data_IF_621246992534
#
_entry.id   IF_621246992534
#
_cell.length_a   1.000
_cell.length_b   1.000
_cell.length_c   1.000
_cell.angle_alpha   90.00
_cell.angle_beta   90.00
_cell.angle_gamma   90.00
#
_symmetry.space_group_name_H-M   'P 1'
#
loop_
_entity.id
_entity.type
_entity.pdbx_description
1 polymer ?
#
# COMPACT_ATOMS: atom_id res chain seq x y z
N UNK A 1 43.08 -23.55 -2.47
CA UNK A 1 41.70 -24.54 -1.66
C UNK A 1 40.54 -22.85 -1.88
N UNK A 2 40.51 -22.03 -3.33
CA UNK A 2 39.49 -22.36 -4.20
C UNK A 2 38.00 -23.01 -4.35
N UNK A 3 37.43 -22.16 -4.93
CA UNK A 3 36.18 -22.26 -5.35
C UNK A 3 35.00 -21.32 -4.59
N UNK A 4 34.71 -20.06 -5.34
CA UNK A 4 33.90 -19.71 -6.18
C UNK A 4 32.64 -20.28 -5.87
N UNK A 5 31.59 -19.25 -6.27
CA UNK A 5 30.66 -19.05 -6.93
C UNK A 5 29.98 -17.34 -6.69
N UNK A 6 30.35 -16.27 -7.72
CA UNK A 6 29.67 -15.21 -7.62
C UNK A 6 28.95 -15.10 -8.84
N UNK A 7 27.26 -15.12 -8.68
CA UNK A 7 26.55 -14.84 -9.65
C UNK A 7 25.66 -13.67 -10.52
N UNK A 8 25.97 -12.73 -10.36
CA UNK A 8 26.17 -11.48 -11.47
C UNK A 8 24.92 -11.38 -12.06
N UNK A 9 23.85 -11.34 -12.54
CA UNK A 9 22.99 -11.18 -13.74
C UNK A 9 22.52 -9.43 -14.13
N UNK A 10 23.77 -8.76 -14.73
CA UNK A 10 22.99 -7.25 -15.53
C UNK A 10 22.46 -8.49 -16.77
N UNK A 11 21.39 -7.36 -16.76
CA UNK A 11 20.66 -7.29 -18.13
C UNK A 11 20.67 -6.16 -19.17
N UNK A 12 21.33 -5.72 -19.42
CA UNK A 12 21.42 -4.51 -20.97
C UNK A 12 20.81 -5.09 -21.75
N UNK A 13 19.83 -4.37 -22.15
CA UNK A 13 19.16 -4.56 -23.61
C UNK A 13 19.51 -3.08 -24.50
N UNK A 14 20.59 -3.18 -24.99
CA UNK A 14 20.82 -2.05 -26.10
C UNK A 14 19.45 -2.07 -27.12
N UNK A 15 18.39 -1.26 -27.65
CA UNK A 15 18.20 -0.91 -29.28
C UNK A 15 18.34 0.78 -29.88
N UNK A 16 19.46 0.58 -30.07
CA UNK A 16 19.84 1.86 -30.80
C UNK A 16 18.58 1.50 -32.29
N UNK A 17 18.44 2.46 -33.05
CA UNK A 17 17.65 2.45 -34.66
C UNK A 17 16.59 3.54 -34.80
N UNK A 18 16.23 4.67 -35.44
CA UNK A 18 16.75 5.23 -36.05
C UNK A 18 16.68 6.93 -35.77
N UNK A 19 17.46 7.78 -36.12
CA UNK A 19 17.14 9.02 -36.47
C UNK A 19 16.87 9.60 -37.83
N UNK A 20 16.21 10.83 -37.82
CA UNK A 20 15.89 11.53 -39.23
C UNK A 20 15.93 10.80 -40.76
N UNK A 21 15.14 11.68 -41.36
CA UNK A 21 14.71 13.26 -41.65
C UNK A 21 13.45 13.66 -42.86
N UNK A 22 13.51 14.89 -42.75
CA UNK A 22 12.66 15.75 -43.66
C UNK A 22 10.84 15.51 -43.51
N UNK A 23 10.17 16.94 -43.40
CA UNK A 23 10.29 18.32 -43.96
C UNK A 23 9.55 18.29 -45.31
N UNK A 24 8.30 18.80 -44.79
CA UNK A 24 7.97 20.22 -45.77
C UNK A 24 7.26 19.46 -47.62
N UNK A 25 5.61 19.24 -47.98
CA UNK A 25 4.79 20.68 -48.68
C UNK A 25 3.78 19.84 -48.12
N UNK A 26 3.02 21.38 -47.91
CA UNK A 26 1.52 21.53 -48.41
C UNK A 26 1.31 21.93 -49.88
N UNK A 27 -0.08 22.04 -50.23
CA UNK A 27 -0.68 23.15 -50.91
C UNK A 27 -2.50 22.36 -50.65
N UNK A 28 -2.84 24.06 -50.06
CA UNK A 28 -4.26 24.35 -50.08
C UNK A 28 -5.43 24.02 -50.72
N UNK A 29 -6.53 23.75 -50.83
CA UNK A 29 -7.54 23.98 -51.47
C UNK A 29 -8.70 22.63 -51.25
N UNK A 30 -9.95 22.50 -51.45
CA UNK A 30 -11.45 23.78 -51.19
C UNK A 30 -12.36 23.04 -50.74
N UNK A 31 -13.21 23.76 -49.63
CA UNK A 31 -14.81 23.72 -49.54
C UNK A 31 -15.54 22.25 -48.85
N UNK A 32 -15.40 22.18 -47.65
CA UNK A 32 -17.49 23.00 -47.27
C UNK A 32 -18.40 21.66 -47.76
N UNK A 33 -18.70 21.32 -46.34
CA UNK A 33 -20.36 21.39 -46.26
C UNK A 33 -20.78 20.43 -45.14
N UNK A 34 -21.62 20.83 -44.13
CA UNK A 34 -22.34 20.80 -42.82
C UNK A 34 -23.12 18.96 -42.68
N UNK A 35 -22.75 18.97 -41.41
CA UNK A 35 -23.84 18.34 -40.42
C UNK A 35 -24.72 17.67 -41.02
N UNK A 36 -24.36 16.59 -40.36
CA UNK A 36 -26.14 15.60 -40.17
C UNK A 36 -25.67 15.07 -38.22
N UNK A 37 -26.70 15.31 -37.38
CA UNK A 37 -26.40 14.65 -35.86
C UNK A 37 -27.60 13.57 -36.46
N UNK A 38 -27.41 12.57 -35.78
CA UNK A 38 -27.31 10.48 -35.89
C UNK A 38 -27.47 10.36 -35.22
N UNK A 39 -28.22 10.25 -33.64
CA UNK A 39 -28.46 9.27 -32.51
C UNK A 39 -28.78 8.16 -33.08
N UNK A 40 -28.09 6.92 -32.97
CA UNK A 40 -28.43 5.52 -32.13
C UNK A 40 -27.91 4.79 -31.39
N UNK A 41 -28.39 4.27 -30.56
CA UNK A 41 -28.25 3.75 -29.50
C UNK A 41 -28.15 2.34 -29.52
N UNK A 42 -27.23 1.62 -29.73
CA UNK A 42 -26.68 0.23 -30.00
C UNK A 42 -26.13 -0.12 -28.57
N UNK A 43 -26.75 -0.95 -27.59
CA UNK A 43 -26.25 -1.69 -26.34
C UNK A 43 -24.60 -1.55 -26.05
N UNK A 44 -24.79 -1.27 -24.84
CA UNK A 44 -23.64 -1.24 -23.87
C UNK A 44 -23.14 -3.00 -24.12
N UNK A 45 -21.80 -3.66 -24.53
CA UNK A 45 -21.27 -4.71 -24.67
C UNK A 45 -20.98 -4.70 -23.44
N UNK A 46 -21.13 -5.05 -22.38
CA UNK A 46 -20.47 -5.48 -20.90
C UNK A 46 -19.39 -6.21 -21.36
N UNK A 47 -18.32 -5.32 -21.53
CA UNK A 47 -16.83 -5.99 -21.23
C UNK A 47 -16.72 -5.98 -20.50
N UNK A 48 -17.20 -7.44 -19.67
CA UNK A 48 -16.43 -7.36 -18.29
C UNK A 48 -15.20 -7.78 -18.46
N UNK A 49 -14.01 -6.74 -18.04
CA UNK A 49 -12.77 -7.10 -18.03
C UNK A 49 -12.22 -8.13 -17.20
N UNK A 50 -11.39 -9.19 -18.07
CA UNK A 50 -11.19 -9.96 -17.29
C UNK A 50 -10.28 -9.76 -16.02
N UNK A 51 -10.78 -10.55 -14.75
CA UNK A 51 -10.36 -9.84 -13.64
C UNK A 51 -8.61 -10.47 -13.56
N UNK A 52 -7.90 -9.12 -13.39
CA UNK A 52 -6.83 -9.34 -12.90
C UNK A 52 -6.51 -9.26 -11.78
N UNK A 53 -6.16 -10.65 -10.57
CA UNK A 53 -6.02 -10.99 -9.91
C UNK A 53 -5.79 -12.50 -9.63
N UNK A 54 -4.49 -13.39 -9.61
CA UNK A 54 -4.75 -14.47 -9.06
C UNK A 54 -6.07 -14.29 -7.71
N UNK A 55 -6.86 -15.55 -8.15
CA UNK A 55 -8.47 -15.69 -7.44
C UNK A 55 -7.56 -15.65 -5.73
N UNK A 56 -7.78 -14.10 -5.41
CA UNK A 56 -7.81 -13.60 -3.58
C UNK A 56 -8.78 -14.57 -2.90
N UNK A 57 -8.76 -15.76 -2.23
CA UNK A 57 -9.58 -16.39 -1.33
C UNK A 57 -9.99 -14.98 -0.04
N UNK A 58 -11.64 -14.72 -0.36
CA UNK A 58 -11.76 -13.55 0.40
C UNK A 58 -12.17 -14.54 1.83
N UNK A 59 -11.95 -15.49 1.93
CA UNK A 59 -12.73 -16.09 3.36
C UNK A 59 -11.83 -16.84 4.21
N UNK A 60 -10.17 -16.75 3.21
CA UNK A 60 -9.15 -17.25 4.03
C UNK A 60 -8.45 -15.88 4.83
N UNK A 61 -9.12 -15.50 6.22
CA UNK A 61 -8.59 -14.17 6.95
C UNK A 61 -7.38 -14.59 7.43
N UNK A 62 -7.15 -15.81 7.82
CA UNK A 62 -5.66 -15.60 8.60
C UNK A 62 -4.69 -15.54 7.05
N UNK A 63 -4.79 -15.92 5.76
CA UNK A 63 -3.87 -15.52 5.06
C UNK A 63 -4.12 -14.17 4.28
N UNK A 64 -5.48 -13.39 4.66
CA UNK A 64 -5.41 -12.05 4.03
C UNK A 64 -4.92 -11.15 5.40
N UNK A 65 -5.07 -11.73 6.47
CA UNK A 65 -4.19 -11.04 7.90
C UNK A 65 -2.85 -11.43 7.71
N UNK A 66 -2.24 -12.13 7.29
CA UNK A 66 -0.77 -11.85 7.18
C UNK A 66 -0.22 -11.25 6.29
N UNK A 67 -0.46 -11.18 4.66
CA UNK A 67 -0.51 -10.79 3.38
C UNK A 67 -0.73 -9.17 3.48
N UNK A 68 -1.83 -8.79 4.01
CA UNK A 68 -2.21 -7.42 4.17
C UNK A 68 -1.99 -6.70 5.28
N UNK A 69 -3.18 -7.20 6.70
CA UNK A 69 -3.04 -6.44 7.30
C UNK A 69 -1.99 -6.55 8.31
N UNK A 70 -1.06 -7.42 8.89
CA UNK A 70 0.03 -7.73 9.48
C UNK A 70 0.82 -6.42 9.30
N UNK A 71 1.49 -5.76 8.20
CA UNK A 71 2.55 -5.21 8.62
C UNK A 71 2.12 -3.67 8.83
N UNK A 72 1.03 -3.36 8.39
CA UNK A 72 0.11 -1.61 8.69
C UNK A 72 -0.41 -1.97 10.29
N UNK A 73 -0.86 -3.06 10.60
CA UNK A 73 -1.03 -3.28 11.81
C UNK A 73 -0.20 -3.01 12.77
N UNK A 74 1.19 -4.10 12.76
CA UNK A 74 2.57 -4.07 13.91
C UNK A 74 3.12 -2.54 13.56
N UNK A 75 3.37 -1.76 12.42
CA UNK A 75 3.67 -0.24 12.45
C UNK A 75 3.03 0.39 12.65
N UNK A 76 1.54 0.48 13.24
CA UNK A 76 0.52 1.71 13.77
C UNK A 76 0.09 2.40 12.49
N UNK A 77 0.34 1.73 11.67
CA UNK A 77 -0.66 2.60 9.94
C UNK A 77 -1.92 2.46 10.27
N UNK A 78 -2.77 1.56 10.87
CA UNK A 78 -3.60 1.14 11.16
C UNK A 78 -4.19 1.92 12.33
N UNK A 79 -3.24 2.58 13.34
CA UNK A 79 -3.67 3.26 14.63
C UNK A 79 -4.43 4.70 14.17
N UNK A 80 -4.84 5.32 13.39
CA UNK A 80 -5.72 6.22 13.10
C UNK A 80 -5.98 5.91 11.48
N UNK A 81 -7.23 6.76 11.32
CA UNK A 81 -7.80 7.27 10.07
C UNK A 81 -6.94 7.62 9.04
N UNK A 82 -6.98 7.54 7.87
CA UNK A 82 -6.22 8.30 6.57
C UNK A 82 -6.79 8.35 5.31
N UNK A 83 -6.78 9.50 4.75
CA UNK A 83 -7.36 8.84 3.27
C UNK A 83 -5.66 8.60 2.54
N UNK A 84 -5.32 9.79 2.71
CA UNK A 84 -3.69 9.80 1.82
C UNK A 84 -2.24 9.52 3.22
N UNK A 85 -1.21 8.93 2.72
CA UNK A 85 0.09 8.58 3.42
C UNK A 85 0.16 9.69 4.06
N UNK A 86 -0.63 10.79 3.46
CA UNK A 86 0.62 12.08 4.20
C UNK A 86 -0.14 12.54 6.15
N UNK A 87 -1.10 11.86 5.89
CA UNK A 87 -1.81 11.68 7.14
C UNK A 87 -1.20 10.84 8.32
N UNK A 88 -0.65 10.06 7.71
CA UNK A 88 0.12 8.59 8.55
C UNK A 88 1.59 9.48 9.10
N UNK A 89 1.24 9.09 10.84
CA UNK A 89 2.42 9.44 11.47
C UNK A 89 3.72 8.88 10.67
N UNK A 90 4.79 9.95 10.45
CA UNK A 90 5.97 9.42 10.29
C UNK A 90 6.71 8.50 10.56
N UNK A 91 6.20 8.22 11.72
CA UNK A 91 6.93 6.76 12.77
C UNK A 91 6.16 5.78 12.34
N UNK A 92 5.03 5.62 12.53
CA UNK A 92 4.27 4.32 11.97
C UNK A 92 4.71 4.27 10.31
N UNK A 93 5.17 4.71 9.44
CA UNK A 93 5.84 4.54 7.99
C UNK A 93 6.99 4.10 8.01
N UNK A 94 8.17 4.42 9.38
CA UNK A 94 9.18 3.96 9.47
C UNK A 94 9.33 2.46 10.19
N UNK A 95 8.37 2.30 11.16
CA UNK A 95 7.54 1.54 11.76
C UNK A 95 7.84 0.49 10.97
N UNK A 96 6.92 0.98 9.89
CA UNK A 96 6.04 -0.23 8.64
C UNK A 96 7.40 -0.73 7.79
N UNK A 97 8.62 -0.30 7.45
CA UNK A 97 9.88 -1.30 7.37
C UNK A 97 10.30 -1.77 8.07
N UNK A 98 10.21 -1.14 9.77
CA UNK A 98 11.27 -2.34 10.92
C UNK A 98 10.00 -3.43 11.47
N UNK A 99 9.00 -3.29 10.70
CA UNK A 99 8.18 -4.91 10.36
C UNK A 99 8.31 -6.08 9.80
N UNK A 100 9.10 -5.54 8.28
CA UNK A 100 9.73 -6.29 7.48
C UNK A 100 10.91 -6.56 7.69
N UNK A 101 11.81 -5.96 8.39
CA UNK A 101 13.42 -6.43 8.81
C UNK A 101 13.33 -6.91 9.97
N UNK A 102 12.74 -7.22 10.64
CA UNK A 102 12.59 -7.68 11.74
C UNK A 102 11.92 -9.42 11.61
N UNK A 103 11.30 -9.40 10.09
CA UNK A 103 10.67 -10.50 9.95
C UNK A 103 12.20 -11.18 9.24
N UNK A 104 12.56 -10.71 8.33
CA UNK A 104 13.76 -10.66 7.60
C UNK A 104 15.10 -11.58 8.41
N UNK A 105 15.07 -10.68 9.63
CA UNK A 105 16.50 -10.85 10.26
C UNK A 105 16.04 -11.51 11.58
N UNK A 106 15.23 -12.45 12.03
CA UNK A 106 15.34 -13.20 12.70
C UNK A 106 16.48 -13.59 14.15
N UNK A 107 16.28 -12.48 14.94
CA UNK A 107 18.17 -12.39 16.56
C UNK A 107 18.93 -11.23 16.25
N UNK A 108 18.42 -10.19 15.14
CA UNK A 108 19.24 -8.98 15.39
C UNK A 108 18.38 -8.59 16.47
N UNK A 109 19.33 -7.66 17.15
CA UNK A 109 18.67 -6.64 18.45
C UNK A 109 17.79 -5.50 17.61
N UNK A 110 16.37 -5.50 17.59
CA UNK A 110 16.17 -4.51 17.09
C UNK A 110 16.20 -3.02 17.11
N UNK A 111 17.07 -2.69 16.08
CA UNK A 111 17.20 -0.78 16.48
C UNK A 111 18.21 -0.62 15.66
N UNK A 112 18.55 1.09 15.87
CA UNK A 112 19.67 1.39 14.89
C UNK A 112 19.84 2.52 13.86
N UNK A 113 20.13 2.81 12.80
CA UNK A 113 19.98 3.39 11.95
C UNK A 113 20.05 2.81 10.54
N UNK A 114 18.92 3.21 9.90
CA UNK A 114 18.41 2.99 8.84
C UNK A 114 18.99 3.72 7.43
N UNK A 115 19.56 3.29 6.56
CA UNK A 115 19.69 4.31 5.38
C UNK A 115 18.59 5.17 4.78
N UNK A 116 18.30 6.25 4.13
CA UNK A 116 16.85 6.73 4.24
C UNK A 116 16.36 6.16 2.60
N UNK A 117 17.51 5.76 1.86
CA UNK A 117 17.33 5.57 0.45
C UNK A 117 16.72 4.07 0.70
N UNK A 118 17.21 3.26 1.24
CA UNK A 118 16.53 1.86 1.28
C UNK A 118 15.17 2.05 2.02
N UNK A 119 15.01 2.43 2.56
CA UNK A 119 13.54 2.86 3.89
C UNK A 119 12.56 3.68 2.69
N UNK A 120 12.95 4.40 2.14
CA UNK A 120 12.23 5.11 1.47
C UNK A 120 12.06 4.46 -0.19
N UNK A 121 12.75 3.72 -0.62
CA UNK A 121 12.48 2.68 -1.61
C UNK A 121 11.34 1.92 -1.35
N UNK A 122 12.20 1.26 0.29
CA UNK A 122 10.68 0.11 0.12
C UNK A 122 9.08 0.51 0.59
N UNK A 123 9.32 1.62 1.56
CA UNK A 123 8.20 1.91 2.02
C UNK A 123 7.12 2.44 0.47
N UNK A 124 7.98 3.51 -0.71
CA UNK A 124 6.94 3.97 -1.39
C UNK A 124 6.46 2.34 -2.15
N UNK A 125 6.98 1.59 -2.51
CA UNK A 125 6.07 0.46 -3.22
C UNK A 125 4.46 0.18 -2.74
N UNK A 126 4.36 0.23 -1.50
CA UNK A 126 3.06 -0.12 -0.59
C UNK A 126 2.31 0.90 -0.64
N UNK A 127 2.24 2.48 -1.11
CA UNK A 127 1.29 3.32 -1.02
C UNK A 127 1.35 3.74 -2.15
N UNK A 128 -0.25 4.23 -1.99
CA UNK A 128 -0.56 5.19 -3.38
C UNK A 128 -0.11 6.21 -4.21
N UNK A 129 0.21 7.15 -2.93
CA UNK A 129 1.00 8.31 -2.60
C UNK A 129 2.72 8.24 -2.23
N UNK A 130 3.57 9.06 -2.58
CA UNK A 130 4.88 9.11 -2.39
C UNK A 130 5.08 9.90 -0.79
N UNK A 131 5.30 8.80 0.63
CA UNK A 131 5.25 9.24 1.97
C UNK A 131 6.63 9.56 2.71
N UNK A 132 7.60 10.12 1.45
CA UNK A 132 8.83 10.42 2.22
C UNK A 132 8.97 11.45 2.55
N UNK A 133 7.99 12.81 2.11
CA UNK A 133 8.17 13.67 2.98
C UNK A 133 7.87 13.69 4.12
N UNK A 134 6.32 12.76 4.68
CA UNK A 134 5.61 12.70 5.91
C UNK A 134 7.11 11.79 6.76
N UNK A 135 7.61 11.20 6.05
CA UNK A 135 8.74 10.12 6.69
C UNK A 135 9.78 11.03 7.18
N UNK A 136 10.32 11.83 6.52
CA UNK A 136 11.33 13.01 6.33
C UNK A 136 11.12 14.13 7.50
N UNK A 137 10.08 14.19 7.49
CA UNK A 137 9.51 15.58 8.36
C UNK A 137 9.17 14.70 9.96
N UNK A 138 9.60 13.63 10.50
CA UNK A 138 9.58 12.82 11.80
C UNK A 138 10.65 13.07 12.33
N UNK A 139 10.98 13.25 14.07
CA UNK A 139 12.01 12.95 14.34
C UNK A 139 13.32 12.27 14.57
N UNK A 140 12.75 10.76 14.04
CA UNK A 140 13.55 9.88 13.75
C UNK A 140 14.40 10.26 12.30
N UNK A 141 14.24 11.22 11.66
CA UNK A 141 15.09 11.53 10.61
C UNK A 141 16.48 12.09 11.14
N UNK A 142 17.23 11.54 10.56
CA UNK A 142 18.85 12.28 11.25
C UNK A 142 19.32 12.47 9.79
N UNK A 143 19.27 13.83 9.27
CA UNK A 143 19.55 14.19 8.01
C UNK A 143 21.17 14.40 7.74
N UNK A 144 21.87 13.98 8.67
CA UNK A 144 23.74 14.47 9.02
C UNK A 144 23.82 12.86 8.33
N UNK A 145 23.32 11.89 9.19
CA UNK A 145 23.67 10.33 8.31
C UNK A 145 22.95 10.02 7.03
N UNK A 146 21.99 11.12 6.87
CA UNK A 146 20.99 10.48 5.92
C UNK A 146 19.77 8.85 6.06
N UNK A 147 19.24 8.94 7.37
CA UNK A 147 19.27 7.88 7.82
C UNK A 147 17.77 8.08 8.81
N UNK A 148 17.09 6.85 9.06
CA UNK A 148 16.10 6.78 10.02
C UNK A 148 16.41 5.86 11.22
N UNK A 149 16.80 6.11 12.60
CA UNK A 149 16.51 5.83 13.91
C UNK A 149 15.51 5.07 13.66
N UNK A 150 15.80 3.64 14.37
CA UNK A 150 14.69 2.59 14.27
C UNK A 150 14.56 1.91 16.30
N UNK A 151 13.75 2.31 16.85
CA UNK A 151 13.44 1.89 18.19
C UNK A 151 13.14 0.99 18.61
N UNK A 152 12.48 -0.08 17.67
CA UNK A 152 12.01 -1.46 18.15
C UNK A 152 9.95 -1.33 17.50
N UNK A 153 9.78 -2.44 17.78
CA UNK A 153 8.56 -2.50 17.62
C UNK A 153 8.30 -2.60 18.98
N UNK A 154 6.61 -1.47 19.27
CA UNK A 154 5.70 -1.65 20.26
C UNK A 154 5.08 -2.84 19.99
N UNK A 155 3.91 -3.09 21.42
CA UNK A 155 2.65 -3.37 21.07
C UNK A 155 2.52 -4.61 21.30
N UNK A 156 1.09 -4.69 22.18
CA UNK A 156 1.22 -6.55 22.64
C UNK A 156 -0.58 -7.27 21.85
N UNK A 157 -1.09 -6.06 21.15
CA UNK A 157 -2.18 -6.34 21.12
C UNK A 157 -2.29 -7.46 19.23
N UNK A 158 -3.27 -7.74 19.11
CA UNK A 158 -3.28 -8.50 17.90
C UNK A 158 -4.50 -8.32 16.96
N UNK A 159 -3.85 -8.10 15.34
CA UNK A 159 -4.72 -7.70 14.28
C UNK A 159 -5.41 -8.85 14.12
N UNK A 160 -6.60 -8.61 13.10
CA UNK A 160 -7.27 -9.79 12.33
C UNK A 160 -8.65 -9.46 11.61
N UNK A 161 -7.75 -9.93 10.49
CA UNK A 161 -9.03 -9.78 9.70
C UNK A 161 -10.37 -10.46 9.65
N UNK A 162 -11.68 -9.96 9.61
CA UNK A 162 -13.09 -10.16 10.07
C UNK A 162 -13.91 -9.90 9.24
N UNK A 163 -13.70 -9.81 8.20
CA UNK A 163 -14.37 -9.44 6.75
C UNK A 163 -13.41 -8.95 5.82
N UNK A 164 -13.86 -9.68 4.37
CA UNK A 164 -13.12 -9.18 3.17
C UNK A 164 -14.05 -9.20 1.96
N UNK A 165 -13.76 -7.81 1.00
CA UNK A 165 -14.79 -7.87 -0.03
C UNK A 165 -13.88 -6.96 -0.70
N UNK A 166 -14.27 -7.67 -2.63
CA UNK A 166 -13.48 -7.02 -3.79
C UNK A 166 -14.45 -6.64 -4.83
N UNK A 167 -13.78 -5.23 -5.34
CA UNK A 167 -14.99 -4.60 -6.32
C UNK A 167 -13.67 -4.19 -6.95
N UNK A 168 -14.03 -4.60 -8.16
CA UNK A 168 -12.81 -4.41 -9.21
C UNK A 168 -11.21 -5.40 -8.89
N UNK A 169 -10.54 -3.94 -9.35
CA UNK A 169 -9.05 -4.47 -8.40
C UNK A 169 -9.16 -3.32 -6.46
N UNK A 170 -9.80 -3.43 -6.11
CA UNK A 170 -10.06 -2.72 -4.94
C UNK A 170 -10.55 -4.02 -3.91
N UNK A 171 -9.64 -4.46 -3.13
CA UNK A 171 -9.52 -5.01 -2.42
C UNK A 171 -9.87 -4.33 -0.68
N UNK A 172 -11.10 -4.96 -0.31
CA UNK A 172 -11.51 -4.39 1.57
C UNK A 172 -11.50 -5.02 2.03
N UNK A 173 -10.56 -4.92 3.26
CA UNK A 173 -10.55 -5.44 4.88
C UNK A 173 -11.11 -5.32 5.69
N UNK A 174 -12.25 -5.42 6.67
CA UNK A 174 -12.63 -5.14 7.52
C UNK A 174 -11.55 -5.75 8.99
N UNK A 175 -10.96 -5.44 9.64
CA UNK A 175 -10.24 -5.96 11.04
C UNK A 175 -10.53 -5.26 12.32
N UNK A 176 -10.31 -6.32 13.00
CA UNK A 176 -10.46 -5.99 14.48
C UNK A 176 -9.10 -6.14 15.13
N UNK A 177 -9.01 -5.20 16.27
CA UNK A 177 -7.66 -5.06 17.38
C UNK A 177 -8.32 -5.88 18.65
N UNK A 178 -7.81 -6.70 19.09
CA UNK A 178 -7.67 -7.57 20.53
C UNK A 178 -6.81 -7.44 21.86
N UNK A 179 -7.02 -7.40 22.66
CA UNK A 179 -6.64 -7.20 23.69
C UNK A 179 -5.55 -8.00 23.87
N UNK A 180 -4.01 -7.25 23.94
CA UNK A 180 -3.10 -9.01 24.79
C UNK A 180 -3.24 -9.28 25.81
N UNK A 181 -4.29 -9.12 26.76
CA UNK A 181 -4.38 -9.63 28.31
C UNK A 181 -5.31 -10.54 27.90
N UNK A 182 -6.20 -10.93 26.90
CA UNK A 182 -7.48 -11.76 26.74
C UNK A 182 -7.28 -12.71 25.22
N UNK A 183 -6.50 -11.53 24.22
CA UNK A 183 -6.82 -12.17 22.78
C UNK A 183 -8.43 -12.25 22.16
N UNK A 184 -9.57 -11.69 22.75
CA UNK A 184 -10.73 -11.68 22.87
C UNK A 184 -11.58 -10.46 22.55
N UNK A 185 -11.10 -9.68 23.42
CA UNK A 185 -11.60 -8.68 23.63
C UNK A 185 -11.32 -7.11 22.83
N UNK A 186 -12.33 -7.16 21.72
CA UNK A 186 -11.82 -6.33 20.43
C UNK A 186 -11.84 -4.49 21.30
N UNK A 187 -10.57 -4.13 21.37
CA UNK A 187 -10.28 -2.89 21.28
C UNK A 187 -10.36 -1.71 20.34
N UNK A 188 -10.30 -2.19 19.10
CA UNK A 188 -10.86 -1.10 17.94
C UNK A 188 -11.10 -2.00 16.43
N UNK A 189 -11.29 -1.18 15.26
CA UNK A 189 -11.94 -1.86 14.88
C UNK A 189 -11.73 -1.11 13.37
N UNK A 190 -11.54 -1.59 12.40
CA UNK A 190 -11.67 -0.71 10.70
C UNK A 190 -11.47 -1.07 9.55
N UNK A 191 -11.56 -0.46 8.94
CA UNK A 191 -11.53 -1.12 7.15
C UNK A 191 -10.25 -0.33 6.30
N UNK A 192 -9.10 -1.27 5.85
CA UNK A 192 -8.06 -0.81 5.26
C UNK A 192 -8.22 -1.19 4.24
N UNK A 193 -8.33 -0.41 2.64
CA UNK A 193 -8.62 -0.34 1.57
C UNK A 193 -7.18 -0.49 0.44
N UNK A 194 -6.95 -1.35 -0.24
CA UNK A 194 -5.85 -1.82 -1.01
C UNK A 194 -6.22 -2.07 -2.50
N UNK A 195 -5.34 -1.68 -3.28
CA UNK A 195 -5.53 -1.72 -4.94
C UNK A 195 -4.49 -2.84 -5.03
N UNK A 196 -5.06 -3.62 -5.39
CA UNK A 196 -4.84 -4.91 -6.29
C UNK A 196 -4.18 -4.49 -7.53
N UNK A 197 -2.53 -4.88 -8.13
CA UNK A 197 -2.19 -4.64 -9.38
C UNK A 197 -2.12 -6.35 -10.22
N UNK A 198 -1.98 -6.11 -11.41
CA UNK A 198 -2.09 -6.96 -12.21
C UNK A 198 -1.08 -8.23 -12.25
N UNK A 199 -0.07 -7.37 -11.67
CA UNK A 199 1.32 -8.03 -11.32
C UNK A 199 1.57 -9.19 -10.13
N UNK A 200 0.27 -8.85 -9.45
CA UNK A 200 0.89 -9.67 -7.80
C UNK A 200 0.69 -8.87 -6.80
N UNK A 201 1.46 -7.68 -7.54
CA UNK A 201 2.03 -6.48 -6.44
C UNK A 201 0.43 -5.65 -5.40
N UNK A 202 0.76 -4.49 -5.02
CA UNK A 202 -0.14 -4.42 -4.36
C UNK A 202 -0.36 -3.03 -3.60
N UNK A 203 -1.14 -1.62 -3.25
CA UNK A 203 -0.71 -0.72 -2.52
C UNK A 203 -1.70 -0.55 -1.68
N UNK A 204 -1.96 0.03 -0.45
CA UNK A 204 -2.59 0.36 0.40
C UNK A 204 -3.14 2.08 0.24
N UNK A 205 -4.65 2.31 -0.25
CA UNK A 205 -4.98 3.55 -0.52
C UNK A 205 -5.60 4.52 0.73
N UNK A 206 -5.94 3.74 1.78
CA UNK A 206 -7.10 4.05 2.83
C UNK A 206 -6.91 3.34 4.08
N UNK A 207 -6.86 3.85 5.19
CA UNK A 207 -7.73 3.34 6.27
C UNK A 207 -8.52 4.26 7.10
N UNK A 208 -9.97 3.68 8.06
CA UNK A 208 -10.82 4.01 8.54
C UNK A 208 -11.02 3.29 9.52
N UNK A 209 -10.58 3.93 10.93
CA UNK A 209 -10.85 3.54 12.15
C UNK A 209 -12.60 3.40 12.50
N UNK A 210 -13.36 2.21 12.42
CA UNK A 210 -14.85 2.36 13.19
C UNK A 210 -14.64 3.40 15.10
N UNK A 211 -15.55 4.07 14.64
CA UNK A 211 -15.82 4.69 16.01
C UNK A 211 -16.09 3.88 17.34
N UNK A 212 -15.25 3.49 18.10
CA UNK A 212 -15.55 2.37 19.73
C UNK A 212 -16.87 2.68 19.56
N UNK A 213 -17.22 1.78 19.21
CA UNK A 213 -18.92 0.96 19.89
C UNK A 213 -18.97 1.57 21.02
N UNK A 214 -18.81 2.37 22.22
CA UNK A 214 -18.85 3.02 23.02
C UNK A 214 -20.39 2.30 23.67
N UNK A 215 -20.48 1.21 24.85
CA UNK A 215 -21.06 1.30 25.49
C UNK A 215 -22.12 2.51 25.87
N UNK A 216 -23.16 2.83 25.14
CA UNK A 216 -24.44 3.55 25.47
C UNK A 216 -24.89 3.30 26.41
N UNK A 217 -25.01 3.58 27.88
CA UNK A 217 -26.02 3.25 28.40
C UNK A 217 -25.39 3.28 30.23
N UNK A 218 -25.01 4.55 30.89
CA UNK A 218 -25.58 4.80 31.94
C UNK A 218 -26.54 5.97 31.78
N UNK A 219 -27.63 5.33 32.77
CA UNK A 219 -29.27 6.27 32.26
C UNK A 219 -29.19 7.51 33.31
N UNK A 220 -29.94 9.05 32.58
CA UNK A 220 -31.02 9.87 33.49
C UNK A 220 -31.39 8.75 34.70
N UNK A 221 -30.41 9.05 35.83
CA UNK A 221 -31.17 8.91 36.81
C UNK A 221 -31.67 10.34 37.39
N UNK A 222 -33.18 10.51 37.52
CA UNK A 222 -33.88 11.33 37.94
C UNK A 222 -33.40 11.63 39.49
#
# INVERSE_FOLDING_TARGET
MDRINLKIRSVLCAALCCAAVLAGCAPQGEKQAASSFGTVSAAAVDTASPAASGAVDLTDYDALTDTYLHRPFYSGVTAQSWDTPREIDGGALIDFYGVYWTQEHPGEQSGGFFPAAEVEAYVRQFFTADPTETMRAHARYDAQRDAYEFTGLGGGASGRVVGAALDGDMLTLDYAAFSAADDTTVMWEGTLSIVLKEDGSFQYASNIRSPSSGTGNQGAAA
#
